data_IF_209097131478
#
_entry.id   IF_209097131478
#
_cell.length_a   1.000
_cell.length_b   1.000
_cell.length_c   1.000
_cell.angle_alpha   90.00
_cell.angle_beta   90.00
_cell.angle_gamma   90.00
#
_symmetry.space_group_name_H-M   'P 1'
#
loop_
_entity.id
_entity.type
_entity.pdbx_description
1 polymer ?
#
# COMPACT_ATOMS: atom_id res chain seq x y z
N UNK A 1 -9.29 -1.65 -10.02
CA UNK A 1 -8.72 -1.72 -11.53
C UNK A 1 -8.30 -2.82 -11.81
N UNK A 2 -8.25 -2.65 -13.60
CA UNK A 2 -8.34 -3.83 -14.65
C UNK A 2 -7.76 -4.54 -14.06
N UNK A 3 -6.41 -4.55 -13.67
CA UNK A 3 -5.20 -5.78 -12.87
C UNK A 3 -5.72 -6.18 -11.68
N UNK A 4 -6.25 -5.62 -10.98
CA UNK A 4 -6.56 -5.45 -9.00
C UNK A 4 -8.03 -6.28 -9.65
N UNK A 5 -8.77 -6.73 -10.32
CA UNK A 5 -9.83 -6.99 -10.63
C UNK A 5 -9.35 -8.56 -10.79
N UNK A 6 -8.35 -9.00 -11.70
CA UNK A 6 -7.70 -10.04 -12.15
C UNK A 6 -6.95 -10.94 -11.06
N UNK A 7 -7.01 -10.14 -10.11
CA UNK A 7 -6.21 -10.44 -8.95
C UNK A 7 -4.76 -10.31 -8.66
N UNK A 8 -4.29 -8.91 -9.77
CA UNK A 8 -2.92 -9.07 -9.68
C UNK A 8 -2.84 -7.42 -8.78
N UNK A 9 -2.67 -7.83 -7.90
CA UNK A 9 -1.70 -6.40 -6.78
C UNK A 9 -0.70 -5.69 -7.46
N UNK A 10 -1.40 -4.19 -7.94
CA UNK A 10 -0.24 -3.25 -8.18
C UNK A 10 -0.19 -2.04 -7.45
N UNK A 11 1.18 -1.53 -7.44
CA UNK A 11 1.52 -0.70 -6.79
C UNK A 11 1.23 0.72 -7.91
N UNK A 12 0.90 2.09 -7.70
CA UNK A 12 0.35 2.87 -8.37
C UNK A 12 1.22 4.11 -7.56
N UNK A 13 2.30 4.71 -7.95
CA UNK A 13 3.18 5.58 -7.68
C UNK A 13 3.63 6.42 -8.49
N UNK A 14 4.25 7.48 -8.20
CA UNK A 14 5.11 8.44 -9.16
C UNK A 14 6.69 8.34 -8.99
N UNK A 15 7.68 9.18 -9.91
CA UNK A 15 8.89 9.41 -10.31
C UNK A 15 9.19 10.08 -8.51
N UNK A 16 8.35 10.60 -8.12
CA UNK A 16 8.03 12.34 -7.13
C UNK A 16 7.39 11.27 -6.04
N UNK A 17 7.57 10.16 -5.58
CA UNK A 17 7.12 9.47 -4.30
C UNK A 17 7.76 9.76 -3.46
N UNK A 18 8.42 11.05 -2.83
CA UNK A 18 8.68 11.29 -1.28
C UNK A 18 8.28 12.37 -0.79
N UNK A 19 6.79 13.13 -1.58
CA UNK A 19 5.93 14.24 -1.24
C UNK A 19 4.84 13.96 -1.80
N UNK A 20 3.72 12.62 -1.41
CA UNK A 20 2.16 12.89 -1.58
C UNK A 20 1.65 11.86 -0.96
N UNK A 21 1.41 12.31 0.58
CA UNK A 21 0.92 12.14 1.49
C UNK A 21 -0.38 13.88 2.06
N UNK A 22 0.47 15.09 1.46
CA UNK A 22 -0.51 16.10 1.82
C UNK A 22 -0.22 17.21 0.41
N UNK A 23 -1.02 17.70 -0.21
CA UNK A 23 -1.22 19.00 -1.76
C UNK A 23 -1.61 18.05 -3.03
N UNK A 24 -2.01 18.96 -3.79
CA UNK A 24 -2.56 18.66 -4.74
C UNK A 24 -1.67 18.96 -5.90
N UNK A 25 -0.73 18.67 -6.16
CA UNK A 25 0.59 19.03 -7.19
C UNK A 25 0.02 17.59 -8.42
N UNK A 26 -0.15 18.47 -9.85
CA UNK A 26 -0.51 17.49 -10.92
C UNK A 26 0.93 16.47 -11.06
N UNK A 27 0.59 15.49 -10.92
CA UNK A 27 1.78 14.62 -11.38
C UNK A 27 1.37 14.17 -13.02
N UNK A 28 2.76 14.53 -12.86
CA UNK A 28 3.25 14.66 -14.80
C UNK A 28 3.35 12.84 -14.83
N UNK A 29 3.96 12.01 -14.55
CA UNK A 29 4.06 10.70 -14.84
C UNK A 29 3.50 9.68 -13.68
N UNK A 30 2.79 8.77 -13.66
CA UNK A 30 2.42 7.49 -12.77
C UNK A 30 2.84 6.77 -13.62
N UNK A 31 3.77 5.42 -12.74
CA UNK A 31 4.10 4.32 -12.58
C UNK A 31 3.43 3.58 -12.07
N UNK A 32 3.31 2.77 -13.07
CA UNK A 32 1.81 1.10 -12.30
C UNK A 32 3.22 -0.11 -12.27
N UNK A 33 3.46 -0.55 -11.35
CA UNK A 33 4.37 -1.43 -11.04
C UNK A 33 3.54 -3.05 -10.70
N UNK A 34 4.05 -3.78 -11.12
CA UNK A 34 3.12 -5.22 -10.06
C UNK A 34 3.77 -5.75 -9.18
N UNK A 35 3.08 -5.87 -8.45
CA UNK A 35 3.94 -6.02 -7.12
C UNK A 35 4.50 -7.38 -6.79
N UNK A 36 3.90 -8.32 -7.43
CA UNK A 36 4.78 -9.53 -7.89
C UNK A 36 5.25 -10.17 -9.22
N UNK A 37 6.77 -10.42 -8.82
CA UNK A 37 7.37 -10.55 -9.96
C UNK A 37 6.68 -11.55 -11.04
N UNK A 38 6.31 -12.78 -10.15
CA UNK A 38 5.54 -14.01 -11.57
C UNK A 38 4.52 -13.05 -11.96
N UNK A 39 4.09 -12.67 -11.58
CA UNK A 39 2.20 -12.08 -12.54
C UNK A 39 3.13 -11.12 -13.29
N UNK A 40 4.11 -10.71 -13.35
CA UNK A 40 4.68 -9.63 -14.50
C UNK A 40 3.88 -9.53 -16.04
N UNK A 41 4.00 -11.23 -16.55
CA UNK A 41 4.01 -11.67 -17.85
C UNK A 41 2.28 -11.67 -17.79
N UNK A 42 1.58 -11.96 -17.07
CA UNK A 42 0.17 -11.79 -16.68
C UNK A 42 -0.48 -10.38 -16.75
N UNK A 43 0.48 -9.90 -16.55
CA UNK A 43 0.07 -8.30 -16.18
C UNK A 43 -0.15 -7.38 -18.01
N UNK A 44 1.08 -7.79 -18.60
CA UNK A 44 1.50 -7.38 -19.86
C UNK A 44 0.41 -7.69 -20.48
N UNK A 45 0.21 -9.00 -20.76
CA UNK A 45 -0.65 -9.35 -21.75
C UNK A 45 -2.38 -9.32 -21.39
N UNK A 46 -2.93 -8.68 -20.43
CA UNK A 46 -3.56 -8.23 -19.86
C UNK A 46 -3.75 -6.70 -20.15
N UNK A 47 -2.59 -6.13 -20.14
CA UNK A 47 -2.96 -4.97 -20.53
C UNK A 47 -3.00 -4.81 -23.05
N UNK A 48 -2.71 -5.72 -22.64
CA UNK A 48 -3.10 -6.03 -24.02
C UNK A 48 -4.13 -7.02 -24.71
N UNK A 49 -4.56 -7.44 -23.97
CA UNK A 49 -5.74 -8.33 -24.09
C UNK A 49 -6.76 -8.50 -23.13
N UNK A 50 -8.04 -7.56 -22.59
CA UNK A 50 -8.68 -7.71 -21.49
C UNK A 50 -9.74 -9.07 -21.34
N UNK A 51 -9.38 -9.65 -22.21
CA UNK A 51 -10.06 -11.22 -22.29
C UNK A 51 -8.82 -12.01 -21.43
N UNK A 52 -8.22 -11.78 -21.25
CA UNK A 52 -6.79 -13.09 -21.00
C UNK A 52 -7.43 -13.27 -19.75
N UNK A 53 -7.40 -14.68 -19.25
CA UNK A 53 -7.50 -15.26 -17.73
C UNK A 53 -6.30 -15.69 -17.12
N UNK A 54 -5.64 -14.09 -16.53
CA UNK A 54 -4.79 -14.52 -15.24
C UNK A 54 -4.48 -16.23 -14.48
N UNK A 55 -2.84 -16.67 -14.77
CA UNK A 55 -2.68 -17.56 -14.58
C UNK A 55 -2.58 -18.38 -12.76
N UNK A 56 -2.32 -17.24 -12.00
CA UNK A 56 -1.94 -17.24 -10.60
C UNK A 56 -2.65 -16.10 -10.07
N UNK A 57 -4.11 -15.87 -10.22
CA UNK A 57 -5.14 -15.39 -9.64
C UNK A 57 -4.38 -14.88 -7.79
N UNK A 58 -4.67 -13.99 -7.07
CA UNK A 58 -4.17 -13.70 -5.81
C UNK A 58 -5.95 -13.20 -5.33
N UNK A 59 -6.11 -13.68 -4.38
CA UNK A 59 -7.18 -12.99 -3.68
C UNK A 59 -7.15 -11.46 -2.84
N UNK A 60 -7.47 -10.51 -3.49
CA UNK A 60 -7.37 -9.16 -3.56
C UNK A 60 -7.71 -9.25 -1.91
N UNK A 61 -9.00 -9.67 -1.76
CA UNK A 61 -9.21 -9.11 0.21
C UNK A 61 -8.21 -9.39 1.53
N UNK A 62 -7.75 -10.48 0.72
CA UNK A 62 -6.84 -10.90 2.04
C UNK A 62 -5.26 -10.52 1.96
N UNK A 63 -4.98 -10.27 0.65
CA UNK A 63 -3.69 -9.40 0.23
C UNK A 63 -3.42 -7.49 0.81
N UNK A 64 -4.61 -7.32 0.94
CA UNK A 64 -5.45 -6.08 1.49
C UNK A 64 -5.09 -6.48 2.82
N UNK A 65 -5.82 -7.19 3.48
CA UNK A 65 -6.05 -7.61 5.34
C UNK A 65 -4.22 -7.76 5.91
N UNK A 66 -3.84 -8.77 4.73
CA UNK A 66 -2.30 -8.94 5.50
C UNK A 66 -1.44 -7.47 5.28
N UNK A 67 -1.74 -6.66 4.32
CA UNK A 67 -0.68 -5.62 3.87
C UNK A 67 -1.23 -4.27 4.67
N UNK A 68 -2.57 -3.87 5.33
CA UNK A 68 -2.95 -3.32 6.41
C UNK A 68 -2.76 -3.59 7.25
N UNK A 69 -2.52 -5.20 7.61
CA UNK A 69 -2.25 -5.54 9.02
C UNK A 69 -0.67 -5.87 9.89
N UNK A 70 -0.08 -5.90 8.75
CA UNK A 70 1.87 -5.71 8.48
C UNK A 70 2.08 -3.83 8.81
N UNK A 71 1.28 -3.58 7.98
CA UNK A 71 1.69 -1.72 7.91
C UNK A 71 1.60 -0.87 8.90
N UNK A 72 -0.32 -1.62 9.21
CA UNK A 72 -1.03 -0.64 10.46
C UNK A 72 -0.12 -0.56 11.95
N UNK A 73 0.62 -2.14 12.44
CA UNK A 73 1.16 -2.00 13.34
C UNK A 73 2.13 -1.25 14.25
N UNK A 74 2.87 -1.12 12.78
CA UNK A 74 3.63 0.44 12.84
C UNK A 74 3.38 1.60 13.26
N UNK A 75 2.21 1.84 13.47
CA UNK A 75 1.62 3.31 13.77
C UNK A 75 1.09 3.17 15.31
N UNK A 76 0.42 2.05 15.29
CA UNK A 76 -0.31 1.55 16.81
C UNK A 76 0.83 1.31 17.78
N UNK A 77 1.70 1.26 17.84
CA UNK A 77 3.27 0.79 18.73
C UNK A 77 3.51 2.40 18.95
N UNK A 78 3.68 3.31 17.82
CA UNK A 78 4.49 4.19 18.39
C UNK A 78 3.78 4.94 18.97
N UNK A 79 2.16 5.37 18.62
CA UNK A 79 1.43 6.07 19.11
C UNK A 79 0.90 5.69 20.66
N UNK A 80 1.18 4.71 21.00
CA UNK A 80 1.21 3.63 22.63
C UNK A 80 2.51 4.08 23.08
N UNK A 81 3.35 4.42 22.29
CA UNK A 81 4.81 4.62 23.22
C UNK A 81 4.89 5.86 23.44
N UNK A 82 4.05 7.14 22.47
CA UNK A 82 4.09 8.51 22.63
C UNK A 82 3.16 9.23 23.76
N UNK A 83 1.74 7.98 24.41
CA UNK A 83 1.02 8.59 25.03
C UNK A 83 1.40 8.10 26.48
N UNK A 84 2.08 6.59 26.38
CA UNK A 84 2.62 6.36 27.44
C UNK A 84 3.52 7.12 28.48
N UNK A 85 4.30 7.89 27.64
CA UNK A 85 6.03 8.84 28.10
C UNK A 85 4.53 10.35 28.32
N UNK A 86 3.66 10.71 27.75
CA UNK A 86 2.97 11.87 28.22
C UNK A 86 2.50 11.80 29.88
N UNK A 87 1.90 10.70 29.87
CA UNK A 87 1.32 10.68 31.20
C UNK A 87 1.74 10.17 32.37
N UNK A 88 3.67 9.82 31.86
CA UNK A 88 4.75 9.87 33.13
C UNK A 88 4.97 10.69 32.99
N UNK A 89 4.88 11.96 32.44
CA UNK A 89 5.70 13.79 32.36
C UNK A 89 4.42 13.86 33.28
N UNK A 90 3.12 14.19 32.72
CA UNK A 90 2.01 14.71 33.56
C UNK A 90 2.35 14.11 35.07
N UNK A 91 2.36 12.87 35.69
CA UNK A 91 2.12 12.61 36.78
C UNK A 91 3.73 12.90 37.54
N UNK A 92 5.17 13.03 36.77
CA UNK A 92 6.74 13.94 36.87
C UNK A 92 6.16 15.73 36.90
N UNK A 93 5.59 15.99 36.91
CA UNK A 93 4.67 17.13 36.81
C UNK A 93 3.41 17.95 38.57
N UNK A 94 2.97 16.86 38.55
CA UNK A 94 2.10 16.71 39.43
C UNK A 94 2.62 16.68 41.18
N UNK A 95 3.60 16.12 40.89
CA UNK A 95 4.13 16.06 42.34
C UNK A 95 5.30 16.34 42.46
#
# INVERSE_FOLDING_TARGET
>A
MLLESRGIPILVSNEATARILCEASPVSQYGVWAVLNFQYKDAVILLDDDSYEVSNTIEMEDYHAYYCAEKGSSLDIMQATVMGWLVVLCFFWLC
#
